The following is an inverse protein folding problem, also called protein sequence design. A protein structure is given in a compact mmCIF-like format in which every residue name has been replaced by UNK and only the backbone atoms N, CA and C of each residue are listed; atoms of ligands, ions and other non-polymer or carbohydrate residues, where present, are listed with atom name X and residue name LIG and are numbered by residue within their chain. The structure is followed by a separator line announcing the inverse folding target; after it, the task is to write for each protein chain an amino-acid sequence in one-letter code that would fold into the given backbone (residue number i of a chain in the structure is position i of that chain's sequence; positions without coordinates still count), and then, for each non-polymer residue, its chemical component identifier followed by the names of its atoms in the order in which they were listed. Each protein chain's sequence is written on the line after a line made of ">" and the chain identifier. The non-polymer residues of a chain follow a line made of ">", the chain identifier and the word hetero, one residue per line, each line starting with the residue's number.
data_IF_398926576132
#
_entry.id   IF_398926576132
#
_cell.length_a   1.000
_cell.length_b   1.000
_cell.length_c   1.000
_cell.angle_alpha   90.00
_cell.angle_beta   90.00
_cell.angle_gamma   90.00
#
_symmetry.space_group_name_H-M   'P 1'
#
loop_
_entity.id
_entity.type
_entity.pdbx_description
1 polymer ?
#
# COMPACT_ATOMS: atom_id res chain seq x y z
N UNK A 1 7.76 10.05 -16.03
CA UNK A 1 8.36 11.34 -14.94
C UNK A 1 9.51 10.79 -14.71
N UNK A 2 10.94 11.57 -14.55
CA UNK A 2 11.81 11.34 -13.54
C UNK A 2 11.46 11.51 -11.75
N UNK A 3 12.10 10.92 -11.39
CA UNK A 3 12.59 10.78 -9.78
C UNK A 3 13.64 11.01 -9.90
N UNK A 4 14.27 12.34 -8.93
CA UNK A 4 15.31 12.70 -8.42
C UNK A 4 16.20 11.33 -7.56
N UNK A 5 17.23 10.92 -7.18
CA UNK A 5 17.97 10.44 -6.73
C UNK A 5 17.48 10.42 -5.32
N UNK A 6 17.71 11.72 -4.54
CA UNK A 6 16.99 11.93 -3.60
C UNK A 6 15.68 11.32 -3.29
N UNK A 7 14.69 11.84 -4.29
CA UNK A 7 13.24 11.50 -3.97
C UNK A 7 13.33 9.79 -4.08
N UNK A 8 14.10 8.87 -5.03
CA UNK A 8 13.95 8.14 -5.14
C UNK A 8 14.84 6.97 -4.23
N UNK A 9 15.01 7.81 -3.44
CA UNK A 9 16.24 6.78 -2.48
C UNK A 9 14.79 6.90 -0.55
N UNK A 10 13.72 7.84 -1.00
CA UNK A 10 13.19 8.31 0.02
C UNK A 10 12.15 7.10 -0.25
N UNK A 11 11.73 7.06 -1.07
CA UNK A 11 10.72 6.29 -2.04
C UNK A 11 11.08 4.42 -1.93
N UNK A 12 12.55 4.28 -2.00
CA UNK A 12 12.59 3.43 -1.34
C UNK A 12 12.49 2.66 -0.16
N UNK A 13 13.14 3.64 0.78
CA UNK A 13 12.66 3.55 2.20
C UNK A 13 11.91 3.32 3.10
N UNK A 14 10.75 3.76 2.39
CA UNK A 14 9.22 3.39 2.64
C UNK A 14 8.79 2.04 1.72
N UNK A 15 9.06 1.90 1.10
CA UNK A 15 8.80 0.15 0.49
C UNK A 15 10.07 -0.36 1.23
N UNK A 16 10.71 -0.40 1.74
CA UNK A 16 11.41 -1.41 3.01
C UNK A 16 10.94 -1.23 3.87
N UNK A 17 9.96 -0.29 4.01
CA UNK A 17 9.38 -0.15 5.61
C UNK A 17 8.46 -0.77 5.95
N UNK A 18 7.60 -0.97 4.42
CA UNK A 18 6.56 -1.79 4.11
C UNK A 18 6.83 -3.41 3.97
N UNK A 19 7.76 -3.76 3.16
CA UNK A 19 8.68 -5.00 3.61
C UNK A 19 8.50 -5.44 4.75
N UNK A 20 9.34 -4.76 5.85
CA UNK A 20 9.82 -5.03 7.05
C UNK A 20 8.36 -5.32 8.05
N UNK A 21 7.88 -4.26 7.96
CA UNK A 21 6.47 -4.35 8.51
C UNK A 21 5.62 -5.38 8.72
N UNK A 22 5.43 -5.81 6.96
CA UNK A 22 4.59 -7.06 6.40
C UNK A 22 5.12 -8.56 7.03
N UNK A 23 6.99 -8.36 7.36
CA UNK A 23 7.51 -9.38 7.88
C UNK A 23 7.12 -9.46 9.09
N UNK A 24 7.00 -8.87 9.88
CA UNK A 24 6.89 -8.87 11.21
C UNK A 24 5.42 -8.88 11.53
N UNK A 25 4.40 -9.15 10.29
CA UNK A 25 3.04 -9.71 10.98
C UNK A 25 2.07 -9.20 10.07
N UNK A 26 2.41 -7.37 9.78
CA UNK A 26 1.30 -6.83 9.68
C UNK A 26 0.30 -7.34 8.05
N UNK A 27 -1.04 -7.31 7.86
CA UNK A 27 -1.62 -7.01 6.91
C UNK A 27 -1.71 -6.10 5.74
N UNK A 28 -1.68 -6.07 4.78
CA UNK A 28 -1.90 -5.17 4.02
C UNK A 28 -2.86 -5.18 3.03
N UNK A 29 -3.81 -4.43 3.32
CA UNK A 29 -5.02 -4.46 2.11
C UNK A 29 -4.96 -3.51 1.07
N UNK A 30 -4.66 -4.12 -0.11
CA UNK A 30 -4.90 -3.53 -1.80
C UNK A 30 -6.26 -3.89 -2.14
N UNK A 31 -6.52 -2.72 -3.26
CA UNK A 31 -8.02 -3.24 -3.63
C UNK A 31 -8.00 -4.78 -4.54
N UNK A 32 -6.92 -5.22 -5.27
CA UNK A 32 -7.48 -6.23 -6.33
C UNK A 32 -6.42 -7.25 -6.42
N UNK A 33 -6.41 -8.44 -6.75
CA UNK A 33 -5.50 -9.24 -7.37
C UNK A 33 -3.73 -9.44 -7.91
N UNK A 34 -4.30 -7.80 -9.06
CA UNK A 34 -2.71 -7.37 -9.56
C UNK A 34 -1.81 -6.76 -8.70
N UNK A 35 -2.60 -6.45 -7.42
CA UNK A 35 -1.87 -5.17 -6.75
C UNK A 35 -1.04 -6.13 -5.71
N UNK A 36 -1.42 -7.29 -5.51
CA UNK A 36 -1.11 -8.39 -4.64
C UNK A 36 0.05 -8.53 -5.36
N UNK A 37 0.04 -8.93 -6.70
CA UNK A 37 1.18 -9.67 -7.53
C UNK A 37 1.90 -8.59 -7.45
N UNK A 38 1.68 -7.20 -7.78
CA UNK A 38 2.58 -6.16 -8.08
C UNK A 38 3.76 -5.95 -6.66
N UNK A 39 3.00 -6.28 -5.35
CA UNK A 39 3.55 -5.85 -4.17
C UNK A 39 4.54 -6.99 -3.73
N UNK A 40 4.17 -8.55 -4.54
CA UNK A 40 5.10 -9.26 -4.16
C UNK A 40 6.38 -9.63 -5.05
N UNK A 41 5.78 -8.81 -6.11
CA UNK A 41 7.35 -8.48 -6.95
C UNK A 41 8.33 -7.73 -6.41
N UNK A 42 7.82 -6.75 -5.20
CA UNK A 42 8.58 -5.86 -4.78
C UNK A 42 9.12 -6.09 -3.59
N UNK A 43 8.52 -7.71 -3.06
CA UNK A 43 9.88 -8.73 -2.25
C UNK A 43 8.81 -8.78 -0.64
N UNK A 44 7.19 -8.26 -0.82
CA UNK A 44 6.22 -8.36 0.08
C UNK A 44 5.92 -9.57 0.54
N UNK A 45 6.67 -10.64 1.79
CA UNK A 45 6.09 -11.88 1.90
C UNK A 45 4.46 -11.85 2.89
N UNK A 46 4.49 -10.84 3.22
CA UNK A 46 3.62 -11.33 4.60
C UNK A 46 2.73 -11.25 3.87
N UNK A 47 1.10 -11.17 4.65
CA UNK A 47 -0.50 -11.80 4.11
C UNK A 47 -0.86 -10.50 3.58
N UNK A 48 -1.19 -10.02 2.47
CA UNK A 48 -1.63 -9.45 1.50
C UNK A 48 -3.16 -9.52 1.54
N UNK A 49 -4.27 -9.01 1.98
CA UNK A 49 -5.79 -9.20 1.61
C UNK A 49 -6.25 -8.28 0.57
N UNK A 50 -6.91 -8.22 -0.16
CA UNK A 50 -8.01 -7.86 -1.10
C UNK A 50 -9.04 -7.50 -0.38
N UNK A 51 -9.63 -6.04 -0.90
CA UNK A 51 -10.95 -5.39 -0.89
C UNK A 51 -12.43 -5.77 -1.49
N UNK A 52 -11.64 -6.09 -2.84
CA UNK A 52 -12.56 -6.51 -3.75
C UNK A 52 -13.78 -8.16 -3.67
N UNK A 53 -13.01 -8.88 -2.82
CA UNK A 53 -14.06 -10.15 -2.55
C UNK A 53 -14.88 -10.25 -1.13
N UNK A 54 -15.09 -9.24 -0.63
CA UNK A 54 -15.98 -9.02 0.77
C UNK A 54 -15.81 -7.69 0.72
N UNK A 55 -17.18 -7.69 1.73
CA UNK A 55 -17.55 -6.19 2.50
C UNK A 55 -16.53 -5.83 2.65
N UNK A 56 -16.49 -4.55 3.55
CA UNK A 56 -15.60 -3.53 4.36
C UNK A 56 -15.51 -4.23 5.41
N UNK A 57 -17.01 -4.47 6.31
CA UNK A 57 -17.51 -5.07 7.17
C UNK A 57 -16.89 -6.48 7.50
N UNK A 58 -16.87 -7.43 6.91
CA UNK A 58 -16.78 -8.50 6.44
C UNK A 58 -14.64 -8.69 6.83
N UNK A 59 -14.30 -7.79 5.84
CA UNK A 59 -12.62 -7.70 6.08
C UNK A 59 -12.09 -7.62 7.21
N UNK A 60 -13.00 -5.90 7.99
CA UNK A 60 -12.36 -5.69 8.97
C UNK A 60 -12.60 -6.78 10.45
N UNK A 61 -14.10 -7.43 10.49
CA UNK A 61 -13.87 -8.24 11.04
C UNK A 61 -13.06 -9.60 11.27
N UNK A 62 -12.63 -10.28 10.29
CA UNK A 62 -11.34 -10.97 9.98
C UNK A 62 -9.95 -10.73 10.47
N UNK A 63 -9.75 -9.23 10.45
CA UNK A 63 -8.36 -9.05 10.77
C UNK A 63 -8.02 -7.80 11.72
N UNK A 64 -9.19 -7.55 12.47
CA UNK A 64 -8.89 -6.48 13.12
C UNK A 64 -8.41 -6.58 14.40
N UNK A 65 -7.80 -7.92 14.73
CA UNK A 65 -6.91 -8.43 15.84
C UNK A 65 -5.48 -8.11 15.26
N UNK A 66 -4.90 -8.11 14.06
CA UNK A 66 -3.88 -7.83 13.39
C UNK A 66 -3.22 -5.98 13.22
N UNK A 67 -1.98 -6.06 13.16
CA UNK A 67 -1.83 -4.62 12.48
C UNK A 67 -2.08 -4.51 11.25
N UNK A 68 -2.75 -3.49 11.38
CA UNK A 68 -3.28 -3.24 9.29
C UNK A 68 -2.43 -1.91 8.74
N UNK A 69 -1.87 -2.45 7.22
CA UNK A 69 -1.54 -1.37 6.31
C UNK A 69 -2.58 -0.93 5.23
N UNK A 70 -3.08 0.17 5.25
CA UNK A 70 -3.96 0.46 4.32
C UNK A 70 -3.52 0.75 2.64
N UNK A 71 -3.33 0.24 1.73
CA UNK A 71 -2.68 0.42 0.55
C UNK A 71 -3.80 0.08 -0.61
N UNK A 72 -4.37 1.16 -0.60
CA UNK A 72 -5.62 1.43 -1.76
C UNK A 72 -5.08 1.96 -2.17
N UNK A 73 -5.88 2.28 -3.92
CA UNK A 73 -5.54 3.11 -4.69
C UNK A 73 -5.46 4.65 -4.31
N UNK A 74 -4.43 5.16 -5.35
CA UNK A 74 -4.55 6.70 -5.02
C UNK A 74 -5.56 7.63 -6.26
N UNK A 75 -6.48 7.31 -5.86
CA UNK A 75 -7.59 8.04 -6.84
C UNK A 75 -9.25 8.18 -5.50
N UNK A 76 -9.70 8.77 -6.08
CA UNK A 76 -11.09 9.24 -5.34
C UNK A 76 -11.62 8.14 -4.64
N UNK A 77 -11.96 6.89 -5.64
CA UNK A 77 -12.27 5.19 -4.99
C UNK A 77 -11.31 4.92 -3.82
N UNK A 78 -10.14 5.16 -4.41
CA UNK A 78 -8.95 4.41 -3.01
C UNK A 78 -9.48 5.43 -1.64
N UNK A 79 -9.40 6.68 -1.74
CA UNK A 79 -9.79 7.64 -0.48
C UNK A 79 -10.68 7.53 -0.11
N UNK A 80 -12.09 7.26 -0.72
CA UNK A 80 -13.27 6.83 0.19
C UNK A 80 -13.57 5.35 0.73
N UNK A 81 -12.67 3.91 0.13
CA UNK A 81 -12.21 2.94 0.50
C UNK A 81 -11.55 2.89 1.86
N UNK A 82 -10.47 3.92 1.97
CA UNK A 82 -9.66 4.24 3.38
C UNK A 82 -9.92 4.57 4.27
N UNK A 83 -11.11 5.37 3.93
CA UNK A 83 -12.21 6.40 5.26
C UNK A 83 -12.80 5.43 5.73
N UNK A 84 -13.48 4.60 4.74
CA UNK A 84 -14.72 3.49 5.08
C UNK A 84 -14.09 2.14 6.22
N UNK A 85 -12.85 2.12 5.72
CA UNK A 85 -12.13 1.22 6.67
C UNK A 85 -11.68 1.27 7.61
N UNK A 86 -11.11 3.24 7.84
CA UNK A 86 -10.65 3.66 9.24
C UNK A 86 -11.55 3.49 9.60
N UNK A 87 -12.82 3.85 9.42
CA UNK A 87 -14.54 4.30 10.19
C UNK A 87 -14.39 2.75 11.00
N UNK A 88 -14.44 1.81 10.16
CA UNK A 88 -15.00 0.65 10.63
C UNK A 88 -13.91 -0.37 11.55
N UNK A 89 -12.59 0.13 11.15
CA UNK A 89 -11.40 -0.51 12.33
C UNK A 89 -11.72 0.44 13.77
N UNK A 90 -12.47 1.94 13.49
CA UNK A 90 -12.03 2.62 14.86
C UNK A 90 -13.50 2.17 15.43
N UNK A 91 -14.24 1.80 15.17
CA UNK A 91 -15.16 0.87 15.86
C UNK A 91 -14.79 -0.37 16.61
N UNK A 92 -13.85 -0.69 16.31
CA UNK A 92 -13.03 -1.72 17.11
C UNK A 92 -12.02 -1.55 18.08
N UNK A 93 -11.74 -0.36 18.04
CA UNK A 93 -10.51 0.33 18.95
C UNK A 93 -8.91 0.09 17.97
N UNK A 94 -9.31 -0.04 16.75
CA UNK A 94 -8.16 -0.22 16.16
C UNK A 94 -7.57 1.06 15.29
N UNK A 95 -6.48 1.10 14.97
CA UNK A 95 -5.63 2.17 14.11
C UNK A 95 -5.05 2.06 13.22
N UNK A 96 -5.48 1.44 12.24
CA UNK A 96 -4.93 1.42 10.57
C UNK A 96 -3.83 2.52 10.24
N UNK A 97 -2.46 1.32 9.78
CA UNK A 97 -1.82 2.52 9.28
C UNK A 97 -2.16 2.99 7.83
N UNK A 98 -2.03 4.25 7.53
CA UNK A 98 -2.86 5.25 6.63
C UNK A 98 -1.20 6.60 6.13
N UNK A 99 0.02 5.84 6.54
CA UNK A 99 0.58 7.20 6.47
C UNK A 99 1.61 6.28 5.50
N UNK A 100 1.86 5.50 4.93
CA UNK A 100 3.02 4.59 4.24
C UNK A 100 2.04 5.23 2.79
N UNK A 101 0.80 4.66 2.67
CA UNK A 101 -0.18 5.49 1.58
C UNK A 101 0.05 6.91 1.47
N UNK A 102 -0.01 7.63 2.35
CA UNK A 102 -0.07 8.85 2.15
C UNK A 102 1.43 9.62 1.78
N UNK A 103 2.20 9.00 2.78
CA UNK A 103 3.80 9.65 1.83
C UNK A 103 4.51 8.70 0.83
N UNK A 104 4.12 7.78 0.39
CA UNK A 104 4.36 7.16 -0.95
C UNK A 104 3.92 8.14 -2.02
N UNK A 105 2.63 8.86 -1.44
CA UNK A 105 1.84 9.77 -2.75
C UNK A 105 2.80 10.79 -2.96
N UNK A 106 2.92 11.02 -1.78
CA UNK A 106 4.21 12.82 -1.80
C UNK A 106 5.16 12.64 -2.67
N UNK A 107 5.59 11.79 -2.86
CA UNK A 107 6.55 11.33 -3.80
C UNK A 107 6.72 11.39 -5.58
N UNK A 108 5.53 10.25 -5.10
CA UNK A 108 5.33 9.77 -6.64
C UNK A 108 4.20 10.47 -7.53
N UNK A 109 3.05 11.23 -6.58
CA UNK A 109 2.33 12.34 -7.06
C UNK A 109 1.34 11.45 -8.14
N UNK A 110 0.33 12.12 -8.65
CA UNK A 110 -0.16 11.82 -9.74
C UNK A 110 -0.16 10.61 -10.89
N UNK A 111 1.23 10.96 -10.46
CA UNK A 111 1.83 9.70 -11.73
C UNK A 111 1.59 8.12 -11.61
N UNK A 112 1.25 8.15 -10.33
CA UNK A 112 0.78 6.78 -10.22
C UNK A 112 -0.74 6.84 -9.06
N UNK A 113 -1.23 5.84 -9.51
CA UNK A 113 -3.16 5.27 -9.43
C UNK A 113 -3.23 4.64 -8.66
N UNK A 114 -2.60 3.44 -8.42
CA UNK A 114 -2.60 2.39 -8.33
C UNK A 114 -1.38 1.38 -7.80
N UNK A 115 -1.05 0.38 -6.44
CA UNK A 115 -0.20 -0.40 -5.90
C UNK A 115 0.94 -0.73 -7.36
N UNK A 116 -0.09 -1.76 -8.45
CA UNK A 116 0.39 -2.09 -9.71
C UNK A 116 1.09 -1.28 -10.54
N UNK A 117 0.46 0.52 -10.84
CA UNK A 117 1.47 1.35 -11.25
C UNK A 117 2.65 1.68 -10.58
N UNK A 118 2.48 2.06 -8.80
CA UNK A 118 3.77 2.16 -8.21
C UNK A 118 4.86 1.12 -8.42
N UNK A 119 4.45 -0.23 -8.83
CA UNK A 119 5.18 -1.11 -9.02
C UNK A 119 6.44 -0.99 -10.18
N UNK A 120 5.21 -0.30 -11.20
CA UNK A 120 5.53 -0.80 -12.27
C UNK A 120 6.88 0.68 -12.48
N UNK A 121 6.54 1.94 -12.30
CA UNK A 121 6.87 3.19 -11.51
C UNK A 121 8.32 2.94 -11.49
N UNK A 122 8.81 2.29 -10.21
CA UNK A 122 9.53 1.87 -9.46
C UNK A 122 10.66 0.95 -10.05
N UNK A 123 10.53 0.15 -11.18
CA UNK A 123 11.12 -0.47 -12.05
C UNK A 123 11.90 0.68 -13.10
N UNK A 124 10.75 0.77 -13.67
CA UNK A 124 10.98 2.32 -14.65
C UNK A 124 12.44 3.01 -13.92
N UNK A 125 11.64 3.94 -12.75
CA UNK A 125 12.84 4.36 -12.25
C UNK A 125 14.05 4.08 -12.17
N UNK A 126 14.04 2.52 -11.85
CA UNK A 126 15.63 1.67 -11.55
C UNK A 126 16.62 1.68 -12.77
N UNK A 127 15.30 1.14 -13.68
CA UNK A 127 15.78 0.92 -15.19
C UNK A 127 16.70 2.26 -15.71
N UNK A 128 15.89 3.34 -15.65
CA UNK A 128 16.98 4.41 -16.15
C UNK A 128 17.99 4.84 -14.87
N UNK A 129 18.10 4.21 -13.55
CA UNK A 129 19.53 4.47 -12.59
C UNK A 129 20.05 3.81 -13.03
N UNK A 130 20.09 2.40 -13.33
CA UNK A 130 21.42 1.92 -13.73
C UNK A 130 22.30 1.59 -13.18
N UNK A 131 22.39 1.51 -11.90
CA UNK A 131 23.55 1.68 -11.16
C UNK A 131 24.85 0.21 -10.59
#
# INVERSE_FOLDING_TARGET
>A
MKLSLDAYLKLKSLIDELIRISEDGAIIIVEGKNDVKALRMLGVKGEIVTSANCSNAELVDKIKNKNVVILTDWDRRGDDLEKDLVTKFSSWGVIPDTELRRKIFSIVGRTVRSVEDLVKFILSVEENLKI
#
